data_IF_104462479819
#
_entry.id   IF_104462479819
#
_cell.length_a   1.000
_cell.length_b   1.000
_cell.length_c   1.000
_cell.angle_alpha   90.00
_cell.angle_beta   90.00
_cell.angle_gamma   90.00
#
_symmetry.space_group_name_H-M   'P 1'
#
loop_
_entity.id
_entity.type
_entity.pdbx_description
1 polymer ?
#
# COMPACT_ATOMS: atom_id res chain seq x y z
N UNK A 1 24.37 28.43 6.42
CA UNK A 1 25.13 27.14 7.00
C UNK A 1 25.19 26.56 6.01
N UNK A 2 26.50 26.26 5.87
CA UNK A 2 27.16 25.41 4.71
C UNK A 2 27.02 24.50 4.99
N UNK A 3 26.24 23.26 4.40
CA UNK A 3 26.32 21.92 4.12
C UNK A 3 27.73 21.38 4.03
N UNK A 4 28.02 20.50 5.33
CA UNK A 4 29.38 19.84 4.25
C UNK A 4 29.02 19.05 3.16
N UNK A 5 30.01 18.68 2.67
CA UNK A 5 30.01 17.68 1.65
C UNK A 5 29.25 16.17 2.08
N UNK A 6 30.15 15.85 3.35
CA UNK A 6 30.09 14.44 3.80
C UNK A 6 28.30 14.46 4.20
N UNK A 7 27.85 15.85 4.97
CA UNK A 7 26.50 15.64 5.39
C UNK A 7 25.70 15.25 4.11
N UNK A 8 26.21 15.91 2.81
CA UNK A 8 25.76 15.71 1.47
C UNK A 8 25.82 14.11 0.88
N UNK A 9 26.62 13.77 0.83
CA UNK A 9 26.91 12.14 0.77
C UNK A 9 26.33 11.39 1.72
N UNK A 10 26.39 11.45 3.16
CA UNK A 10 25.11 10.17 3.92
C UNK A 10 23.88 10.93 3.68
N UNK A 11 23.40 11.82 3.66
CA UNK A 11 22.01 11.98 3.50
C UNK A 11 21.28 11.02 1.78
N UNK A 12 22.59 11.63 1.18
CA UNK A 12 22.21 10.82 -0.25
C UNK A 12 22.45 9.20 0.10
N UNK A 13 23.29 8.69 0.60
CA UNK A 13 23.50 6.99 0.80
C UNK A 13 22.06 6.51 1.33
N UNK A 14 21.66 7.47 2.92
CA UNK A 14 20.33 6.94 3.94
C UNK A 14 19.79 7.15 2.63
N UNK A 15 19.01 8.20 1.94
CA UNK A 15 17.84 7.99 0.80
C UNK A 15 17.98 6.84 -0.27
N UNK A 16 19.06 6.85 -0.58
CA UNK A 16 19.12 5.69 -1.62
C UNK A 16 18.93 4.17 -0.86
N UNK A 17 19.47 3.64 0.26
CA UNK A 17 19.17 2.90 1.11
C UNK A 17 17.60 2.50 1.62
N UNK A 18 16.95 3.93 2.38
CA UNK A 18 15.68 3.37 2.27
C UNK A 18 14.81 3.54 1.20
N UNK A 19 15.04 4.05 -0.15
CA UNK A 19 14.42 3.56 -1.44
C UNK A 19 14.17 2.56 -1.89
N UNK A 20 16.09 1.37 -1.79
CA UNK A 20 16.26 -0.05 -2.31
C UNK A 20 15.13 -0.78 -0.95
N UNK A 21 15.61 -0.41 0.01
CA UNK A 21 14.58 -1.31 1.34
C UNK A 21 13.17 -0.84 1.25
N UNK A 22 13.00 0.25 0.59
CA UNK A 22 11.20 0.17 0.96
C UNK A 22 10.89 -0.12 -0.81
N UNK A 23 11.99 -0.53 -2.08
CA UNK A 23 11.08 -1.28 -2.87
C UNK A 23 11.06 -2.61 -2.56
N UNK A 24 12.23 -2.97 -2.36
CA UNK A 24 12.46 -4.79 -1.63
C UNK A 24 11.00 -5.31 -0.52
N UNK A 25 10.74 -4.36 0.59
CA UNK A 25 9.28 -4.84 1.19
C UNK A 25 8.25 -4.85 0.42
N UNK A 26 7.81 -3.80 -0.23
CA UNK A 26 6.54 -4.07 -1.48
C UNK A 26 6.94 -5.17 -2.30
N UNK A 27 7.93 -5.44 -3.14
CA UNK A 27 8.22 -6.43 -3.53
C UNK A 27 7.83 -8.33 -2.81
N UNK A 28 8.42 -8.54 -1.87
CA UNK A 28 7.97 -9.36 -0.82
C UNK A 28 6.77 -8.99 -0.62
N UNK A 29 6.00 -7.96 0.21
CA UNK A 29 3.93 -8.15 0.02
C UNK A 29 4.05 -8.42 -1.05
N UNK A 30 3.56 -7.86 -2.21
CA UNK A 30 3.40 -8.54 -2.90
C UNK A 30 3.01 -9.52 -3.85
N UNK A 31 4.25 -10.20 -3.04
CA UNK A 31 4.51 -11.99 -3.50
C UNK A 31 3.61 -13.02 -2.28
N UNK A 32 3.32 -12.26 -1.49
CA UNK A 32 2.21 -13.09 -0.27
C UNK A 32 1.09 -13.26 -0.41
N UNK A 33 0.55 -14.73 -0.58
CA UNK A 33 -0.69 -15.03 -0.87
C UNK A 33 -1.22 -16.33 0.97
N UNK A 34 -2.53 -16.00 1.00
CA UNK A 34 -2.41 -16.47 2.26
C UNK A 34 -4.03 -16.91 2.07
N UNK A 35 -4.03 -18.28 1.79
CA UNK A 35 -5.40 -18.44 1.87
C UNK A 35 -5.73 -20.02 2.74
N UNK A 36 -6.59 -20.75 3.44
CA UNK A 36 -6.80 -21.87 3.99
C UNK A 36 -6.04 -23.00 3.57
N UNK A 37 -5.91 -23.12 2.17
CA UNK A 37 -5.03 -24.82 1.91
C UNK A 37 -4.08 -24.23 1.22
N UNK A 38 -3.46 -23.18 1.13
CA UNK A 38 -2.44 -22.56 0.55
C UNK A 38 -1.63 -21.06 1.01
N UNK A 39 -0.29 -21.13 1.75
CA UNK A 39 0.44 -20.30 1.88
C UNK A 39 1.35 -19.80 0.93
N UNK A 40 2.07 -18.98 0.43
CA UNK A 40 3.50 -18.78 -0.08
C UNK A 40 3.74 -17.26 -0.30
N UNK A 41 5.37 -17.26 -0.04
CA UNK A 41 5.46 -15.89 0.13
C UNK A 41 6.59 -15.98 1.63
N UNK A 42 6.99 -14.79 1.78
CA UNK A 42 8.18 -14.77 3.09
C UNK A 42 7.04 -15.26 4.30
N UNK A 43 7.85 -16.29 5.22
CA UNK A 43 7.46 -16.85 6.07
C UNK A 43 7.01 -15.49 7.72
N UNK A 44 8.32 -14.97 8.12
CA UNK A 44 8.16 -13.82 8.89
C UNK A 44 7.14 -12.94 8.76
N UNK A 45 7.01 -12.07 7.23
CA UNK A 45 6.12 -11.18 6.59
C UNK A 45 4.26 -11.81 7.30
N UNK A 46 4.31 -13.07 7.26
CA UNK A 46 3.33 -14.01 6.67
C UNK A 46 2.76 -13.93 8.30
N UNK A 47 3.59 -14.23 9.22
CA UNK A 47 3.26 -14.37 10.74
C UNK A 47 2.84 -12.64 11.06
N UNK A 48 3.99 -12.16 10.73
CA UNK A 48 3.42 -10.31 10.90
C UNK A 48 1.86 -10.06 10.43
N UNK A 49 1.65 -10.82 9.04
CA UNK A 49 -0.02 -9.57 8.54
C UNK A 49 -0.74 -11.05 9.26
N UNK A 50 -0.80 -12.30 9.50
CA UNK A 50 -1.68 -12.54 11.02
C UNK A 50 -1.73 -11.96 11.74
N UNK A 51 -0.71 -11.65 12.58
CA UNK A 51 -0.83 -10.93 13.87
C UNK A 51 -1.81 -9.89 13.87
N UNK A 52 -1.98 -8.60 12.37
CA UNK A 52 -3.25 -7.94 12.59
C UNK A 52 -3.98 -8.06 12.21
N UNK A 53 -5.50 -7.40 13.35
CA UNK A 53 -6.62 -7.78 13.04
C UNK A 53 -7.32 -7.32 11.30
N UNK A 54 -8.02 -7.61 10.99
CA UNK A 54 -8.36 -8.11 9.28
C UNK A 54 -7.52 -7.91 8.04
N UNK A 55 -5.76 -8.26 8.47
CA UNK A 55 -4.93 -7.68 7.55
C UNK A 55 -5.56 -8.96 6.44
N UNK A 56 -4.76 -10.21 7.46
CA UNK A 56 -4.70 -11.10 6.64
C UNK A 56 -5.71 -11.77 5.18
N UNK A 57 -7.15 -11.34 5.47
CA UNK A 57 -7.81 -11.47 4.08
C UNK A 57 -7.67 -10.73 2.76
N UNK A 58 -6.71 -9.56 3.06
CA UNK A 58 -6.56 -8.68 2.10
C UNK A 58 -5.44 -9.49 1.25
N UNK A 59 -4.70 -10.72 1.74
CA UNK A 59 -3.65 -11.58 1.35
C UNK A 59 -3.70 -12.43 0.59
N UNK A 60 -5.21 -12.71 0.33
CA UNK A 60 -5.97 -14.01 -0.53
C UNK A 60 -4.90 -14.03 -2.13
N UNK A 61 -5.46 -15.22 -2.52
CA UNK A 61 -5.34 -15.62 -3.88
C UNK A 61 -5.87 -14.73 -5.05
N UNK A 62 -7.68 -13.99 -4.56
CA UNK A 62 -8.19 -13.51 -5.14
C UNK A 62 -7.65 -12.41 -5.32
N UNK A 63 -6.76 -11.44 -4.37
CA UNK A 63 -6.35 -10.87 -4.17
C UNK A 63 -5.25 -10.41 -4.87
N UNK A 64 -5.38 -8.99 -5.64
CA UNK A 64 -4.71 -8.59 -7.44
C UNK A 64 -3.14 -7.25 -6.33
N UNK A 65 -2.50 -7.51 -7.04
CA UNK A 65 -1.38 -6.77 -6.91
C UNK A 65 -0.98 -5.94 -7.69
N UNK A 66 -0.20 -4.53 -7.35
CA UNK A 66 0.12 -3.91 -8.44
C UNK A 66 -0.50 -3.60 -9.84
N UNK A 67 -1.66 -3.20 -9.20
CA UNK A 67 -3.10 -2.88 -10.09
C UNK A 67 -2.82 -1.77 -10.62
N UNK A 68 -3.01 -1.13 -12.17
CA UNK A 68 -2.94 -0.07 -12.73
C UNK A 68 -4.44 0.44 -12.43
N UNK A 69 -4.53 1.56 -12.57
CA UNK A 69 -5.68 2.16 -12.56
C UNK A 69 -4.96 3.85 -12.51
N UNK A 70 -6.34 3.93 -14.14
CA UNK A 70 -6.17 5.74 -14.89
C UNK A 70 -7.65 6.01 -14.95
N UNK A 71 -7.71 7.23 -14.88
CA UNK A 71 -8.72 8.34 -15.52
C UNK A 71 -8.98 9.32 -15.22
N UNK A 72 -10.14 9.96 -15.55
CA UNK A 72 -9.97 11.48 -15.26
C UNK A 72 -10.91 11.71 -13.64
N UNK A 73 -10.17 12.67 -13.23
CA UNK A 73 -10.91 12.97 -11.91
C UNK A 73 -11.13 14.59 -11.96
N UNK A 74 -12.77 14.87 -12.33
CA UNK A 74 -12.98 16.20 -13.14
C UNK A 74 -12.46 16.19 -14.79
N UNK A 75 -11.17 17.73 -14.57
CA UNK A 75 -10.43 17.75 -15.98
C UNK A 75 -9.16 17.21 -15.91
N UNK A 76 -8.77 16.56 -14.90
CA UNK A 76 -7.47 15.91 -14.91
C UNK A 76 -7.10 14.44 -15.17
N UNK A 77 -6.52 14.56 -15.97
CA UNK A 77 -6.31 12.68 -15.91
C UNK A 77 -5.21 12.20 -14.75
N UNK A 78 -5.66 11.20 -14.47
CA UNK A 78 -4.64 10.30 -13.47
C UNK A 78 -4.49 9.34 -13.54
N UNK A 79 -3.13 8.86 -13.44
CA UNK A 79 -2.44 7.35 -14.00
C UNK A 79 -1.81 6.91 -12.86
N UNK A 80 -2.07 5.84 -12.26
CA UNK A 80 -1.63 5.26 -11.11
C UNK A 80 -1.16 3.48 -10.88
N UNK A 81 -1.28 3.33 -9.54
CA UNK A 81 -0.63 2.01 -9.63
C UNK A 81 -1.17 1.69 -8.03
N UNK A 82 -1.84 0.44 -7.64
CA UNK A 82 -2.51 0.49 -6.26
C UNK A 82 -1.56 -0.95 -6.04
N UNK A 83 -1.01 -0.36 -4.47
CA UNK A 83 -0.17 -1.80 -4.63
C UNK A 83 -1.01 -3.13 -4.38
N UNK A 84 -2.54 -3.16 -3.51
CA UNK A 84 -2.89 -4.57 -3.35
C UNK A 84 -4.81 -3.63 -3.68
N UNK A 85 -5.03 -4.57 -4.47
CA UNK A 85 -6.77 -4.61 -4.53
C UNK A 85 -7.75 -5.69 -4.15
N UNK A 86 -8.09 -6.13 -3.28
CA UNK A 86 -8.83 -7.00 -2.79
C UNK A 86 -10.89 -6.59 -3.04
N UNK A 87 -11.38 -7.89 -3.85
CA UNK A 87 -12.72 -7.37 -4.05
C UNK A 87 -13.59 -8.54 -3.44
N UNK A 88 -14.34 -7.90 -2.18
CA UNK A 88 -15.44 -8.43 -1.46
C UNK A 88 -16.90 -8.60 -2.07
N UNK A 89 -16.96 -9.52 -3.03
CA UNK A 89 -18.67 -9.51 -3.34
C UNK A 89 -19.94 -9.78 -2.78
N UNK A 90 -19.29 -10.75 -1.52
CA UNK A 90 -19.92 -11.12 -0.68
C UNK A 90 -20.20 -9.64 0.52
N UNK A 91 -19.71 -8.84 0.98
CA UNK A 91 -19.70 -8.27 1.36
C UNK A 91 -20.25 -6.44 0.44
N UNK A 92 -19.71 -6.85 -1.02
CA UNK A 92 -20.19 -5.44 -2.13
C UNK A 92 -19.00 -4.35 -1.72
N UNK A 93 -18.13 -5.00 -1.16
CA UNK A 93 -16.67 -4.00 -1.05
C UNK A 93 -15.78 -4.36 -1.35
N UNK A 94 -14.99 -3.22 -1.63
CA UNK A 94 -13.83 -2.83 -2.27
C UNK A 94 -12.74 -2.50 -1.65
N UNK A 95 -11.46 -3.39 -1.36
CA UNK A 95 -10.19 -2.50 -0.81
C UNK A 95 -9.12 -2.10 -1.11
N UNK A 96 -8.73 -1.36 -1.17
CA UNK A 96 -7.53 -1.02 -1.52
C UNK A 96 -6.74 -0.49 -0.57
N UNK A 97 -5.55 -1.21 -0.64
CA UNK A 97 -4.36 -1.19 0.35
C UNK A 97 -2.65 -0.30 -0.03
N UNK A 98 -2.47 0.38 0.30
CA UNK A 98 -1.09 0.94 0.01
C UNK A 98 -0.20 0.91 1.52
N UNK A 99 1.53 0.28 0.77
CA UNK A 99 2.12 0.52 2.05
C UNK A 99 2.89 1.62 2.24
N UNK A 100 3.31 1.55 3.35
CA UNK A 100 4.04 2.59 3.96
C UNK A 100 5.56 2.04 4.65
N UNK A 101 6.08 2.48 4.21
CA UNK A 101 7.78 1.99 4.87
C UNK A 101 8.55 3.17 5.62
N UNK A 102 7.91 4.31 5.53
CA UNK A 102 8.39 5.47 6.37
C UNK A 102 7.96 5.33 7.65
N UNK A 103 9.27 5.65 8.58
CA UNK A 103 9.17 5.36 10.00
C UNK A 103 8.38 6.62 11.00
N UNK A 104 8.36 7.67 10.38
CA UNK A 104 7.68 9.13 10.51
C UNK A 104 6.19 9.11 9.55
N UNK A 105 5.30 8.26 10.04
CA UNK A 105 4.28 8.90 9.60
C UNK A 105 3.45 10.32 9.22
N UNK A 106 3.62 10.77 10.32
CA UNK A 106 3.09 11.99 10.20
C UNK A 106 3.33 13.23 9.21
N UNK A 107 4.66 12.86 8.88
CA UNK A 107 5.21 13.92 8.17
C UNK A 107 4.60 13.86 6.95
N UNK A 108 4.20 12.51 6.50
CA UNK A 108 3.48 12.32 5.09
C UNK A 108 2.67 12.21 4.73
N UNK A 109 1.50 11.65 5.43
CA UNK A 109 0.27 11.62 6.38
C UNK A 109 -0.90 11.94 5.17
N UNK A 110 -0.59 13.23 5.05
CA UNK A 110 -1.36 13.96 4.16
C UNK A 110 -1.77 13.93 2.87
N UNK A 111 0.04 13.37 2.41
CA UNK A 111 0.24 13.18 1.06
C UNK A 111 -0.22 11.80 0.29
N UNK A 112 -0.25 10.82 1.28
CA UNK A 112 -0.67 9.25 1.29
C UNK A 112 -2.31 9.47 1.17
N UNK A 113 -2.73 9.83 2.11
CA UNK A 113 -4.68 10.34 2.54
C UNK A 113 -5.30 11.12 0.95
N UNK A 114 -4.40 12.06 0.22
CA UNK A 114 -4.93 12.29 -0.52
C UNK A 114 -4.52 11.43 -2.15
N UNK A 115 -3.51 10.59 -2.01
CA UNK A 115 -3.54 9.56 -3.00
C UNK A 115 -4.59 8.66 -2.50
N UNK A 116 -4.77 7.96 -1.64
CA UNK A 116 -6.09 7.08 -1.67
C UNK A 116 -7.47 7.55 -1.76
N UNK A 117 -7.46 9.04 -1.65
CA UNK A 117 -8.56 9.67 -2.37
C UNK A 117 -9.01 9.46 -4.17
N UNK A 118 -7.48 9.89 -4.66
CA UNK A 118 -7.50 9.72 -5.62
C UNK A 118 -7.60 8.28 -6.03
N UNK A 119 -7.56 6.92 -5.55
CA UNK A 119 -7.62 5.89 -5.63
C UNK A 119 -9.00 5.24 -5.45
N UNK A 120 -9.83 6.06 -4.81
CA UNK A 120 -11.25 5.63 -4.14
C UNK A 120 -12.19 6.30 -5.06
N UNK A 121 -11.56 7.70 -5.71
CA UNK A 121 -12.47 8.13 -6.48
C UNK A 121 -12.66 7.53 -7.96
N UNK A 122 -11.48 6.97 -8.62
CA UNK A 122 -11.17 5.84 -9.41
C UNK A 122 -11.78 4.67 -9.54
N UNK A 123 -11.37 4.22 -7.78
CA UNK A 123 -12.48 2.67 -8.11
C UNK A 123 -13.75 2.70 -8.10
N UNK A 124 -14.53 4.12 -7.39
CA UNK A 124 -15.94 4.49 -7.12
C UNK A 124 -16.76 4.55 -9.24
N UNK A 125 -16.09 4.83 -10.10
CA UNK A 125 -15.86 4.75 -11.57
C UNK A 125 -16.10 3.62 -11.75
N UNK A 126 -15.14 2.80 -11.58
CA UNK A 126 -15.11 1.21 -11.97
C UNK A 126 -16.54 0.44 -11.05
N UNK A 127 -16.14 1.05 -10.01
CA UNK A 127 -17.23 -0.27 -8.98
C UNK A 127 -17.76 0.16 -8.55
N UNK A 128 -19.10 1.05 -8.96
CA UNK A 128 -20.71 1.96 -8.34
C UNK A 128 -21.01 1.24 -7.63
N UNK A 129 -21.53 0.49 -7.77
CA UNK A 129 -22.38 -0.44 -6.46
C UNK A 129 -21.22 -1.19 -5.21
N UNK A 130 -19.90 -0.68 -5.48
CA UNK A 130 -19.08 -1.26 -4.38
C UNK A 130 -19.11 -0.28 -2.94
N UNK A 131 -18.85 -0.68 -1.66
CA UNK A 131 -18.31 0.41 -0.72
C UNK A 131 -16.63 0.17 -1.08
N UNK A 132 -15.92 1.83 -0.99
CA UNK A 132 -14.71 1.55 -1.39
C UNK A 132 -14.25 1.83 0.04
N UNK A 133 -13.19 0.54 0.38
CA UNK A 133 -12.05 1.41 2.16
C UNK A 133 -10.67 0.97 1.23
N UNK A 134 -10.16 2.33 1.91
CA UNK A 134 -8.90 2.44 1.54
C UNK A 134 -8.00 2.65 2.89
N UNK A 135 -7.42 1.85 2.93
CA UNK A 135 -6.22 1.33 4.05
C UNK A 135 -4.96 1.76 3.50
N UNK A 136 -4.16 2.26 4.40
CA UNK A 136 -2.31 2.47 4.52
C UNK A 136 -2.31 1.31 5.75
N UNK A 137 -1.24 0.56 5.28
CA UNK A 137 -0.38 -0.04 6.30
C UNK A 137 1.10 0.07 6.28
N UNK A 138 1.23 0.51 7.65
CA UNK A 138 2.50 1.17 7.85
C UNK A 138 3.51 0.33 8.57
N UNK A 139 4.29 -0.43 7.56
CA UNK A 139 5.32 -1.53 7.92
C UNK A 139 6.84 -1.61 9.02
N UNK A 140 6.56 -0.22 9.23
CA UNK A 140 7.45 -0.29 10.58
C UNK A 140 7.02 -0.54 11.49
N UNK A 141 5.96 -0.21 11.92
CA UNK A 141 5.00 -0.90 12.79
C UNK A 141 3.87 -2.02 12.72
N UNK A 142 3.79 -2.30 11.50
CA UNK A 142 2.81 -2.82 11.27
C UNK A 142 1.05 -2.33 11.56
N UNK A 143 1.19 -1.13 11.67
CA UNK A 143 -0.52 -0.75 11.95
C UNK A 143 -0.94 -0.98 10.42
N UNK A 144 -2.56 -0.73 10.84
CA UNK A 144 -3.31 -0.93 9.78
C UNK A 144 -4.24 0.24 10.12
N UNK A 145 -4.56 1.59 9.29
CA UNK A 145 -5.09 2.32 8.90
C UNK A 145 -5.94 2.84 8.16
N UNK A 146 -7.25 3.24 8.78
CA UNK A 146 -7.99 2.72 7.49
C UNK A 146 -8.12 5.14 7.28
N UNK A 147 -8.53 5.01 6.01
CA UNK A 147 -8.39 6.83 5.49
C UNK A 147 -10.02 6.73 4.77
#
# INVERSE_FOLDING_TARGET
MSNNITEILKNHDAIKFATTAGTQMHNRLAQIVIDDNCTRGDAELIERIKSVPNLARLFSSTSQTEVPIAGNIGTRFISRRIDRLYIDDGAQTVYVLDYKTDVFPEQFRERYVAQLHEYAALSRQIYPKYKIQCLILWTHDWTLERV
#
